data_IF_733221854085
#
_entry.id   IF_733221854085
#
_cell.length_a   1.000
_cell.length_b   1.000
_cell.length_c   1.000
_cell.angle_alpha   90.00
_cell.angle_beta   90.00
_cell.angle_gamma   90.00
#
_symmetry.space_group_name_H-M   'P 1'
#
loop_
_entity.id
_entity.type
_entity.pdbx_description
1 polymer ?
#
# COMPACT_ATOMS: atom_id res chain seq x y z
N UNK A 1 -21.09 -17.41 14.44
CA UNK A 1 -20.63 -17.09 13.36
C UNK A 1 -19.72 -17.36 12.19
N UNK A 2 -19.39 -18.42 11.57
CA UNK A 2 -18.53 -18.59 10.43
C UNK A 2 -17.60 -17.64 9.93
N UNK A 3 -16.44 -16.60 10.15
CA UNK A 3 -15.85 -15.69 9.13
C UNK A 3 -15.67 -16.58 7.88
N UNK A 4 -15.94 -15.21 6.80
CA UNK A 4 -15.89 -16.55 5.50
C UNK A 4 -15.41 -15.25 4.61
N UNK A 5 -15.67 -13.86 5.05
CA UNK A 5 -15.03 -12.80 4.22
C UNK A 5 -13.83 -11.90 4.90
N UNK A 6 -12.76 -12.25 4.51
CA UNK A 6 -11.39 -11.60 5.40
C UNK A 6 -10.34 -10.76 4.32
N UNK A 7 -10.02 -9.69 4.70
CA UNK A 7 -8.98 -8.84 4.33
C UNK A 7 -7.31 -9.78 4.63
N UNK A 8 -7.05 -9.53 3.24
CA UNK A 8 -5.30 -10.17 3.45
C UNK A 8 -4.22 -8.85 3.65
N UNK A 9 -3.55 -9.28 4.59
CA UNK A 9 -2.42 -7.96 4.99
C UNK A 9 -1.32 -8.71 4.58
N UNK A 10 -0.62 -8.27 3.06
CA UNK A 10 0.29 -8.93 2.40
C UNK A 10 1.49 -7.74 3.25
N UNK A 11 2.30 -9.00 3.31
CA UNK A 11 3.41 -7.83 4.19
C UNK A 11 4.62 -7.49 3.20
N UNK A 12 5.08 -6.25 3.55
CA UNK A 12 5.51 -4.53 2.82
C UNK A 12 6.89 -5.23 2.92
N UNK A 13 7.77 -6.57 2.93
CA UNK A 13 8.97 -6.84 1.77
C UNK A 13 8.41 -6.51 0.22
N UNK A 14 9.69 -6.68 -0.85
CA UNK A 14 9.06 -6.49 -2.09
C UNK A 14 7.88 -5.41 -2.09
N UNK A 15 7.36 -4.98 -1.64
CA UNK A 15 6.62 -3.62 -1.93
C UNK A 15 7.32 -2.63 -2.18
N UNK A 16 6.11 -1.62 -3.37
CA UNK A 16 6.37 -0.45 -3.60
C UNK A 16 5.24 0.24 -3.74
N UNK A 17 5.64 1.37 -3.85
CA UNK A 17 4.38 2.79 -4.10
C UNK A 17 5.00 3.19 -4.68
N UNK A 18 4.32 4.01 -6.09
CA UNK A 18 4.66 4.32 -7.36
C UNK A 18 3.80 5.20 -6.96
N UNK A 19 4.04 6.43 -7.59
CA UNK A 19 3.25 7.57 -7.86
C UNK A 19 3.39 7.54 -9.76
N UNK A 20 1.75 7.39 -9.93
CA UNK A 20 1.46 7.03 -11.35
C UNK A 20 0.40 8.04 -11.90
N UNK A 21 -0.03 8.41 -13.17
CA UNK A 21 -0.60 9.35 -13.84
C UNK A 21 -1.27 7.90 -14.94
N UNK A 22 -2.81 8.83 -15.42
CA UNK A 22 -3.23 8.24 -17.01
C UNK A 22 -3.90 9.18 -17.03
N UNK A 23 -4.60 9.40 -18.34
CA UNK A 23 -5.52 10.57 -18.67
C UNK A 23 -6.35 9.62 -19.62
N UNK A 24 -7.73 10.18 -19.59
CA UNK A 24 -8.64 9.88 -20.83
C UNK A 24 -9.38 11.43 -21.53
N UNK A 25 -9.06 10.99 -22.83
CA UNK A 25 -9.88 11.69 -23.26
C UNK A 25 -11.17 11.32 -23.64
N UNK A 26 -11.92 12.65 -23.47
CA UNK A 26 -14.06 12.79 -23.15
C UNK A 26 -14.37 13.27 -24.76
N UNK A 27 -15.74 12.83 -24.37
CA UNK A 27 -16.79 13.81 -24.96
C UNK A 27 -17.33 15.32 -24.51
N UNK A 28 -17.04 15.77 -25.21
CA UNK A 28 -16.95 17.43 -24.15
C UNK A 28 -18.45 17.68 -24.31
N UNK A 29 -19.60 16.86 -24.77
CA UNK A 29 -20.87 16.91 -24.50
C UNK A 29 -21.83 15.87 -23.24
N UNK A 30 -20.58 15.05 -23.07
CA UNK A 30 -21.11 14.04 -21.94
C UNK A 30 -20.38 14.37 -20.47
N UNK A 31 -21.08 14.52 -19.23
CA UNK A 31 -20.69 14.44 -18.07
C UNK A 31 -20.00 13.21 -17.80
N UNK A 32 -18.72 13.44 -16.76
CA UNK A 32 -17.89 12.29 -16.70
C UNK A 32 -18.43 11.32 -15.80
N UNK A 33 -17.99 10.08 -16.09
CA UNK A 33 -19.60 8.86 -15.85
C UNK A 33 -18.32 7.85 -14.88
N UNK A 34 -19.25 7.15 -14.37
CA UNK A 34 -18.36 5.94 -13.23
C UNK A 34 -17.51 5.22 -14.42
N UNK A 35 -18.35 4.89 -15.50
CA UNK A 35 -17.45 4.11 -16.73
C UNK A 35 -15.81 4.92 -17.02
N UNK A 36 -15.47 6.11 -16.87
CA UNK A 36 -14.76 7.10 -17.57
C UNK A 36 -13.80 6.61 -16.54
N UNK A 37 -14.02 6.91 -14.98
CA UNK A 37 -13.11 6.48 -13.66
C UNK A 37 -12.89 4.99 -14.08
N UNK A 38 -13.37 4.48 -13.98
CA UNK A 38 -12.95 2.95 -14.14
C UNK A 38 -12.36 2.54 -15.27
N UNK A 39 -12.47 3.24 -16.08
CA UNK A 39 -11.43 2.78 -17.25
C UNK A 39 -9.94 3.26 -17.18
N UNK A 40 -10.36 4.59 -16.20
CA UNK A 40 -8.57 5.09 -15.85
C UNK A 40 -8.18 4.07 -14.81
N UNK A 41 -8.67 3.77 -13.74
CA UNK A 41 -7.82 2.67 -13.16
C UNK A 41 -7.63 1.25 -13.32
N UNK A 42 -8.58 0.75 -14.46
CA UNK A 42 -8.01 -0.44 -15.51
C UNK A 42 -6.66 -0.11 -16.02
N UNK A 43 -6.81 1.14 -16.84
CA UNK A 43 -5.55 1.18 -17.10
C UNK A 43 -4.41 1.35 -16.52
N UNK A 44 -4.42 1.89 -15.34
CA UNK A 44 -3.35 2.16 -14.17
C UNK A 44 -2.91 0.57 -14.08
N UNK A 45 -4.05 0.26 -13.68
CA UNK A 45 -3.92 -1.72 -13.72
C UNK A 45 -2.70 -1.90 -14.44
N UNK A 46 -3.50 -1.82 -15.81
CA UNK A 46 -2.32 -2.35 -16.57
C UNK A 46 -1.75 -2.17 -17.10
N UNK A 47 -0.88 -0.64 -16.47
CA UNK A 47 0.38 0.01 -17.06
C UNK A 47 1.36 -1.37 -16.71
N UNK A 48 2.66 -1.07 -16.97
CA UNK A 48 3.94 -2.07 -16.75
C UNK A 48 4.17 -1.81 -15.70
N UNK A 49 4.64 -3.46 -14.53
CA UNK A 49 5.26 -3.36 -13.53
C UNK A 49 6.65 -3.90 -13.55
N UNK A 50 7.25 -4.00 -12.64
CA UNK A 50 8.11 -4.23 -12.29
C UNK A 50 8.54 -5.53 -12.54
N UNK A 51 9.69 -6.65 -13.03
CA UNK A 51 9.41 -8.13 -13.02
C UNK A 51 9.29 -8.62 -12.04
N UNK A 52 8.55 -9.58 -11.91
CA UNK A 52 7.70 -10.74 -10.49
C UNK A 52 7.04 -9.74 -9.70
N UNK A 53 6.30 -8.26 -10.31
CA UNK A 53 5.38 -7.99 -9.33
C UNK A 53 3.76 -7.68 -10.14
N UNK A 54 2.77 -7.66 -8.93
CA UNK A 54 1.45 -7.55 -9.52
C UNK A 54 0.96 -6.40 -8.71
N UNK A 55 0.05 -5.52 -9.09
CA UNK A 55 -0.73 -4.63 -8.83
C UNK A 55 -1.98 -4.85 -7.53
N UNK A 56 -1.33 -5.00 -6.51
CA UNK A 56 -2.45 -5.08 -5.00
C UNK A 56 -3.31 -3.70 -4.80
N UNK A 57 -3.47 -3.17 -5.05
CA UNK A 57 -4.38 -1.53 -4.70
C UNK A 57 -3.44 -0.16 -5.63
N UNK A 58 -5.01 0.26 -5.72
CA UNK A 58 -4.49 2.16 -6.61
C UNK A 58 -5.36 2.65 -5.75
N UNK A 59 -4.51 3.78 -5.27
CA UNK A 59 -5.19 4.69 -4.03
C UNK A 59 -5.12 5.96 -4.98
N UNK A 60 -6.09 6.54 -5.17
CA UNK A 60 -6.50 7.90 -6.42
C UNK A 60 -5.82 9.35 -5.06
N UNK A 61 -5.10 9.99 -5.90
CA UNK A 61 -5.19 11.08 -5.02
C UNK A 61 -5.72 12.69 -5.54
N UNK A 62 -5.76 12.58 -6.68
CA UNK A 62 -6.51 13.86 -7.20
C UNK A 62 -7.15 13.30 -8.81
N UNK A 63 -8.12 14.21 -9.25
CA UNK A 63 -8.35 14.26 -10.31
C UNK A 63 -8.50 15.44 -11.25
N UNK A 64 -7.47 15.58 -12.59
CA UNK A 64 -7.79 17.05 -12.91
C UNK A 64 -8.48 16.97 -14.18
N UNK A 65 -9.23 17.81 -14.48
CA UNK A 65 -10.61 18.24 -15.56
C UNK A 65 -9.72 19.22 -16.67
N UNK A 66 -9.12 19.22 -17.63
CA UNK A 66 -8.86 20.15 -18.29
C UNK A 66 -7.80 21.07 -18.01
N UNK A 67 -6.85 20.71 -17.17
CA UNK A 67 -5.51 21.65 -16.90
C UNK A 67 -6.07 22.16 -15.48
N UNK A 68 -6.98 22.17 -15.31
CA UNK A 68 -7.60 22.92 -13.84
C UNK A 68 -7.39 22.40 -12.74
N UNK A 69 -7.96 22.98 -11.32
CA UNK A 69 -7.36 22.59 -10.28
C UNK A 69 -7.89 21.26 -9.84
N UNK A 70 -6.87 20.40 -8.92
CA UNK A 70 -7.28 19.28 -8.50
C UNK A 70 -8.21 18.95 -7.68
N UNK A 71 -8.88 18.20 -7.82
CA UNK A 71 -10.18 17.45 -7.42
C UNK A 71 -10.85 16.12 -7.09
N UNK A 72 -11.10 15.90 -5.95
CA UNK A 72 -11.53 14.55 -5.38
C UNK A 72 -12.68 13.59 -5.98
N UNK A 73 -13.34 14.81 -6.59
CA UNK A 73 -14.38 13.75 -6.99
C UNK A 73 -15.38 14.24 -8.38
N UNK A 74 -14.37 13.71 -10.02
CA UNK A 74 -15.00 14.68 -10.94
C UNK A 74 -16.30 14.18 -11.66
N UNK A 75 -17.27 13.06 -11.04
CA UNK A 75 -17.92 12.93 -11.50
C UNK A 75 -19.61 14.19 -11.64
N UNK A 76 -19.82 14.06 -13.29
CA UNK A 76 -20.83 15.09 -13.46
C UNK A 76 -20.25 16.17 -14.15
N UNK A 77 -18.69 16.18 -13.78
CA UNK A 77 -17.82 17.60 -14.63
C UNK A 77 -18.36 17.03 -16.55
N UNK A 78 -18.46 18.50 -16.96
CA UNK A 78 -18.03 18.58 -18.53
C UNK A 78 -16.35 18.83 -18.60
N UNK A 79 -16.04 18.27 -19.43
CA UNK A 79 -14.67 18.19 -19.85
C UNK A 79 -14.15 17.92 -21.05
N UNK A 80 -13.12 17.95 -22.22
CA UNK A 80 -12.07 17.13 -22.80
C UNK A 80 -11.33 16.37 -22.50
N UNK A 81 -10.08 16.33 -21.61
CA UNK A 81 -9.70 15.56 -20.62
C UNK A 81 -9.93 14.90 -19.46
N UNK A 82 -9.98 13.76 -18.62
CA UNK A 82 -9.46 13.78 -17.21
C UNK A 82 -8.36 12.68 -16.93
N UNK A 83 -7.38 13.51 -16.38
CA UNK A 83 -5.99 12.88 -15.87
C UNK A 83 -6.39 12.34 -14.03
N UNK A 84 -6.28 10.86 -13.48
CA UNK A 84 -6.36 10.13 -12.39
C UNK A 84 -4.37 10.25 -12.02
N UNK A 85 -4.49 11.17 -11.21
CA UNK A 85 -2.83 11.48 -10.49
C UNK A 85 -3.18 10.30 -9.07
N UNK A 86 -2.69 9.07 -9.30
CA UNK A 86 -2.83 7.56 -7.96
C UNK A 86 -1.45 7.42 -7.67
N UNK A 87 -1.51 6.12 -6.49
CA UNK A 87 -0.16 5.88 -6.32
C UNK A 87 -0.90 3.98 -6.26
N UNK A 88 0.25 3.35 -7.12
CA UNK A 88 -0.07 2.19 -7.86
C UNK A 88 0.92 1.51 -6.29
N UNK A 89 0.16 0.56 -5.62
CA UNK A 89 0.94 -0.67 -4.87
C UNK A 89 0.49 -1.69 -5.18
N UNK A 90 2.30 -2.01 -5.34
CA UNK A 90 2.77 -3.07 -6.23
C UNK A 90 3.55 -4.56 -5.05
N UNK A 91 3.47 -5.68 -5.23
CA UNK A 91 3.43 -6.29 -4.71
C UNK A 91 4.28 -8.08 -5.26
N UNK A 92 5.39 -8.58 -4.69
CA UNK A 92 5.77 -10.12 -5.08
C UNK A 92 4.64 -11.08 -5.50
N UNK A 93 4.63 -10.85 -6.85
CA UNK A 93 3.01 -11.82 -7.53
C UNK A 93 3.20 -13.27 -6.74
N UNK A 94 4.59 -13.58 -6.68
CA UNK A 94 4.57 -15.26 -6.01
C UNK A 94 3.80 -15.18 -4.61
N UNK A 95 4.69 -14.16 -3.78
CA UNK A 95 4.24 -13.89 -2.51
C UNK A 95 2.65 -13.79 -2.38
N UNK A 96 1.90 -12.82 -3.13
CA UNK A 96 0.64 -12.33 -2.64
C UNK A 96 -0.01 -13.74 -3.79
N UNK A 97 0.25 -14.40 -4.39
CA UNK A 97 -0.98 -15.48 -4.75
C UNK A 97 -0.46 -16.83 -4.03
N UNK A 98 0.95 -17.03 -3.24
CA UNK A 98 0.88 -17.68 -2.43
C UNK A 98 -0.32 -17.72 -0.92
N UNK A 99 -0.27 -16.59 -0.50
CA UNK A 99 -1.05 -15.85 0.49
C UNK A 99 -2.47 -16.54 0.33
N UNK A 100 -3.32 -16.16 -0.77
CA UNK A 100 -3.89 -15.75 -1.04
C UNK A 100 -4.48 -17.22 -1.50
N UNK A 101 -4.19 -18.50 -1.87
CA UNK A 101 -3.94 -19.90 -1.80
C UNK A 101 -3.72 -20.28 -0.24
N UNK A 102 -3.31 -20.17 0.24
CA UNK A 102 -3.38 -20.57 1.62
C UNK A 102 -4.93 -20.16 2.70
N UNK A 103 -5.20 -18.79 2.24
CA UNK A 103 -6.42 -18.54 3.06
C UNK A 103 -7.48 -19.28 2.20
N UNK A 104 -7.53 -19.19 0.67
CA UNK A 104 -8.79 -19.99 0.33
C UNK A 104 -8.59 -21.17 0.52
N UNK A 105 -7.53 -22.54 0.83
CA UNK A 105 -7.37 -23.56 1.37
C UNK A 105 -7.77 -23.82 2.85
N UNK A 106 -7.93 -22.59 3.36
CA UNK A 106 -8.30 -22.49 5.16
C UNK A 106 -9.78 -22.36 4.90
N UNK A 107 -10.10 -22.26 3.84
CA UNK A 107 -11.79 -22.15 3.27
C UNK A 107 -12.48 -20.51 3.64
N UNK A 108 -11.83 -19.04 3.44
CA UNK A 108 -12.12 -18.13 3.56
C UNK A 108 -11.77 -17.51 1.83
N UNK A 109 -12.42 -16.79 2.24
CA UNK A 109 -12.97 -15.55 0.38
C UNK A 109 -12.28 -14.67 0.97
N UNK A 110 -11.04 -13.70 0.20
CA UNK A 110 -10.57 -12.41 0.43
C UNK A 110 -11.42 -11.33 -0.48
N UNK A 111 -11.85 -10.61 0.69
CA UNK A 111 -12.60 -9.67 0.34
C UNK A 111 -11.64 -8.54 -0.35
N UNK A 112 -10.43 -8.37 0.18
CA UNK A 112 -9.20 -7.28 -0.03
C UNK A 112 -8.15 -7.61 -0.07
N UNK A 113 -7.01 -7.02 -0.45
CA UNK A 113 -5.83 -6.86 -0.26
C UNK A 113 -5.17 -5.42 0.22
N UNK A 114 -4.59 -6.10 1.39
CA UNK A 114 -3.86 -4.44 1.46
C UNK A 114 -2.75 -4.70 2.36
N UNK A 115 -2.03 -3.62 1.99
CA UNK A 115 -0.30 -3.56 2.61
C UNK A 115 -0.01 -3.48 4.09
N UNK A 116 0.32 -4.38 4.53
CA UNK A 116 0.42 -4.93 5.79
C UNK A 116 0.72 -3.41 7.05
N UNK A 117 1.82 -2.84 6.38
CA UNK A 117 2.60 -1.69 6.74
C UNK A 117 1.30 -0.40 7.05
N UNK A 118 0.71 -0.28 6.02
CA UNK A 118 -0.41 0.55 5.87
C UNK A 118 -1.58 0.52 6.16
N UNK A 119 -1.72 -0.70 7.17
CA UNK A 119 -2.90 -0.82 7.80
C UNK A 119 -2.48 -1.33 9.22
N UNK A 120 -1.19 -1.31 9.44
CA UNK A 120 -0.70 -1.01 10.71
C UNK A 120 -0.69 0.19 11.38
N UNK A 121 0.00 1.05 9.96
CA UNK A 121 -0.01 2.55 10.48
C UNK A 121 -1.17 3.40 11.05
N UNK A 122 -2.42 2.76 9.52
CA UNK A 122 -3.98 3.40 9.81
C UNK A 122 -4.55 2.72 11.48
N UNK A 123 -4.06 2.03 11.77
CA UNK A 123 -4.29 1.12 13.03
C UNK A 123 -3.68 2.49 14.46
N UNK A 124 -2.23 2.37 14.20
CA UNK A 124 -1.31 2.98 15.38
C UNK A 124 -1.34 4.13 15.46
N UNK A 125 -1.82 5.33 14.68
CA UNK A 125 -1.79 6.69 14.35
C UNK A 125 -3.17 7.62 15.07
N UNK A 126 -3.40 8.26 15.21
CA UNK A 126 -4.36 8.81 15.71
C UNK A 126 -4.47 9.89 14.55
N UNK A 127 -6.31 10.15 14.53
CA UNK A 127 -6.32 11.13 13.20
C UNK A 127 -5.60 12.58 13.32
N UNK A 128 -5.55 13.07 14.42
CA UNK A 128 -4.51 14.41 14.47
C UNK A 128 -3.06 13.88 13.78
N UNK A 129 -2.45 12.94 14.23
CA UNK A 129 -1.14 12.76 13.44
C UNK A 129 -1.46 12.39 12.18
N UNK A 130 -2.60 11.61 11.38
CA UNK A 130 -2.33 11.33 10.32
C UNK A 130 -2.75 12.89 9.50
N UNK A 131 -3.66 13.54 10.06
CA UNK A 131 -3.88 14.66 9.18
C UNK A 131 -2.67 15.74 9.35
N UNK A 132 -1.47 15.81 10.23
CA UNK A 132 -0.69 16.84 10.21
C UNK A 132 0.66 16.54 9.79
N UNK A 133 0.70 14.88 9.75
CA UNK A 133 1.99 14.07 9.25
C UNK A 133 2.65 13.47 10.43
N UNK A 134 3.20 12.06 10.16
CA UNK A 134 3.60 11.06 11.20
C UNK A 134 4.53 10.14 10.32
N UNK A 135 5.94 9.65 11.12
CA UNK A 135 6.27 8.88 10.47
C UNK A 135 6.35 7.37 11.20
N UNK A 136 5.05 6.57 11.28
CA UNK A 136 5.54 5.07 11.47
C UNK A 136 6.41 4.17 11.57
N UNK A 137 7.03 3.79 12.36
CA UNK A 137 8.29 3.11 12.43
C UNK A 137 8.22 1.77 13.13
N UNK A 138 7.87 0.52 12.95
CA UNK A 138 7.66 -0.66 13.33
C UNK A 138 8.68 -1.93 13.05
N UNK A 139 9.79 -2.08 14.33
CA UNK A 139 10.60 -2.83 14.17
C UNK A 139 10.20 -4.21 14.89
N UNK A 140 9.99 -5.29 13.70
CA UNK A 140 9.71 -6.57 13.73
C UNK A 140 11.24 -7.64 14.15
N UNK A 141 10.82 -8.58 14.19
CA UNK A 141 12.06 -9.54 14.41
C UNK A 141 13.03 -9.16 13.84
N UNK A 142 12.70 -9.52 12.33
CA UNK A 142 13.46 -9.63 10.85
C UNK A 142 13.91 -8.43 9.61
N UNK A 143 12.58 -7.23 10.57
CA UNK A 143 12.73 -6.88 9.60
C UNK A 143 12.21 -5.11 10.45
N UNK A 144 12.54 -4.34 9.54
CA UNK A 144 11.92 -2.99 9.98
C UNK A 144 10.89 -2.04 9.25
N UNK A 145 9.89 -1.86 9.32
CA UNK A 145 9.29 -0.84 8.46
C UNK A 145 8.87 0.25 8.37
N UNK A 146 9.01 1.44 7.71
CA UNK A 146 8.99 2.82 7.74
C UNK A 146 8.06 3.12 6.64
N UNK A 147 6.97 3.81 7.50
CA UNK A 147 5.80 4.20 6.81
C UNK A 147 5.39 5.74 6.90
N UNK A 148 5.58 6.51 5.87
CA UNK A 148 5.26 8.37 5.86
C UNK A 148 4.02 8.82 5.74
N UNK A 149 3.15 9.65 6.78
CA UNK A 149 1.96 9.83 6.50
C UNK A 149 1.92 11.17 6.43
N UNK A 150 1.47 11.57 5.57
CA UNK A 150 1.12 13.34 5.49
C UNK A 150 -0.43 13.40 4.52
N UNK A 151 -1.62 14.38 5.47
CA UNK A 151 -2.35 14.76 5.05
C UNK A 151 -3.76 13.62 4.87
N UNK A 152 -3.30 12.39 5.83
CA UNK A 152 -4.32 11.70 6.01
C UNK A 152 -4.24 10.23 5.32
N UNK A 153 -2.67 10.80 4.24
CA UNK A 153 -2.42 9.69 3.10
C UNK A 153 -1.00 8.86 3.17
N UNK A 154 -0.89 7.79 2.68
CA UNK A 154 0.46 7.26 3.01
C UNK A 154 1.38 8.12 2.07
N UNK A 155 2.65 8.48 1.71
CA UNK A 155 2.94 8.67 1.00
C UNK A 155 4.33 8.44 0.56
N UNK A 156 5.03 7.14 1.41
CA UNK A 156 5.92 6.09 1.01
C UNK A 156 5.96 5.08 2.30
N UNK A 157 6.04 4.17 1.71
CA UNK A 157 6.03 2.61 2.97
C UNK A 157 8.12 2.08 2.31
N UNK A 158 8.98 1.73 3.36
CA UNK A 158 9.68 1.38 2.93
C UNK A 158 10.40 0.26 4.36
N UNK A 159 10.54 -0.96 3.87
CA UNK A 159 10.84 -2.33 4.88
C UNK A 159 12.69 -2.15 4.66
N UNK A 160 13.27 -2.32 5.58
CA UNK A 160 14.76 -2.77 5.91
C UNK A 160 14.75 -4.23 6.55
N UNK A 161 15.86 -5.27 5.55
CA UNK A 161 16.00 -6.42 6.66
C UNK A 161 17.04 -6.18 7.72
N UNK A 162 16.25 -5.68 8.55
CA UNK A 162 17.01 -5.09 9.97
C UNK A 162 15.88 -4.99 11.01
N UNK A 163 15.91 -5.95 11.90
CA UNK A 163 15.04 -6.20 13.14
C UNK A 163 15.90 -6.61 14.71
N UNK A 164 14.67 -6.74 15.03
CA UNK A 164 15.30 -6.96 16.73
C UNK A 164 16.01 -8.29 16.76
N UNK A 165 16.42 -9.26 15.69
CA UNK A 165 17.24 -10.65 15.53
C UNK A 165 18.62 -9.79 15.63
N UNK A 166 19.31 -8.74 14.96
CA UNK A 166 20.10 -8.01 14.56
C UNK A 166 20.94 -7.45 15.91
N UNK A 167 20.09 -6.81 16.82
CA UNK A 167 20.22 -6.47 18.19
C UNK A 167 20.34 -7.40 18.81
N UNK A 168 19.73 -8.72 18.88
CA UNK A 168 20.59 -10.00 19.69
C UNK A 168 21.47 -10.34 19.34
N UNK A 169 21.69 -10.28 17.78
CA UNK A 169 23.13 -10.54 17.41
C UNK A 169 24.13 -9.75 17.88
N UNK A 170 24.29 -8.63 17.59
CA UNK A 170 24.98 -7.86 18.33
C UNK A 170 25.54 -8.39 19.61
N UNK A 171 24.53 -8.19 20.68
CA UNK A 171 24.44 -8.35 22.18
C UNK A 171 25.25 -9.40 22.05
N UNK A 172 24.97 -10.62 21.58
CA UNK A 172 25.72 -11.97 21.55
C UNK A 172 26.94 -11.79 21.37
N UNK A 173 27.64 -11.40 19.84
CA UNK A 173 29.21 -10.85 19.50
C UNK A 173 29.72 -10.19 20.55
N UNK A 174 29.34 -9.12 20.94
CA UNK A 174 29.60 -8.22 22.32
C UNK A 174 29.66 -8.32 23.07
N UNK A 175 29.34 -9.45 23.85
CA UNK A 175 29.24 -10.05 25.28
C UNK A 175 29.44 -11.32 25.32
N UNK A 176 29.61 -12.20 24.06
CA UNK A 176 30.52 -13.81 24.03
C UNK A 176 29.27 -14.33 25.02
N UNK A 177 27.95 -14.20 24.53
CA UNK A 177 26.79 -15.43 25.19
C UNK A 177 26.17 -15.41 23.69
N UNK A 178 24.96 -16.81 24.54
CA UNK A 178 24.60 -17.46 23.76
C UNK A 178 23.51 -16.43 23.08
N UNK A 179 22.10 -16.79 21.95
CA UNK A 179 21.20 -15.89 21.54
C UNK A 179 20.08 -15.86 22.43
N UNK A 180 20.10 -16.52 23.21
CA UNK A 180 18.65 -16.93 24.33
C UNK A 180 19.65 -15.68 25.44
N UNK A 181 20.32 -15.87 25.87
CA UNK A 181 20.80 -14.66 26.92
C UNK A 181 21.15 -13.41 26.46
N UNK A 182 21.49 -13.12 25.08
CA UNK A 182 21.45 -12.00 24.75
C UNK A 182 19.98 -11.59 24.18
N UNK A 183 18.93 -12.15 24.24
CA UNK A 183 17.61 -11.83 23.90
C UNK A 183 17.10 -11.69 25.52
N UNK A 184 17.58 -11.89 26.49
CA UNK A 184 17.13 -11.55 27.74
C UNK A 184 18.23 -10.41 28.49
N UNK A 185 19.29 -9.90 27.83
CA UNK A 185 19.86 -9.04 27.73
C UNK A 185 19.17 -7.89 26.72
N UNK A 186 18.70 -7.56 26.09
CA UNK A 186 18.20 -6.72 25.44
C UNK A 186 17.14 -6.27 25.78
#
# INVERSE_FOLDING_TARGET
QDIQNVLLAVPSVECRIDNVANSLELDPNQPISHANIKQLFRDIINQPTYHDQVAINIVPRAFVVDDKNAIQNPLGIIGKQLILHAQKVTASASLVYNLINIAELAGFRIADIVLGSVAETMYALTSEQLKKGACHVNIGKDMTTITVVHSGKVVSSVSLSTGGKDVTQHISDAFKVDEQTAEMLK
#
